data_IF_443090091404
#
_entry.id   IF_443090091404
#
_cell.length_a   1.000
_cell.length_b   1.000
_cell.length_c   1.000
_cell.angle_alpha   90.00
_cell.angle_beta   90.00
_cell.angle_gamma   90.00
#
_symmetry.space_group_name_H-M   'P 1'
#
loop_
_entity.id
_entity.type
_entity.pdbx_description
1 polymer ?
#
# COMPACT_ATOMS: atom_id res chain seq x y z
N UNK A 1 5.00 1.68 14.04
CA UNK A 1 6.11 0.76 14.02
C UNK A 1 5.93 -0.23 14.76
N UNK A 2 6.80 -1.60 13.97
CA UNK A 2 6.79 -2.62 14.50
C UNK A 2 7.79 -2.85 15.45
N UNK A 3 8.69 -1.50 15.53
CA UNK A 3 10.09 -1.26 16.82
C UNK A 3 11.42 -1.92 16.05
N UNK A 4 11.01 -2.20 14.89
CA UNK A 4 12.52 -2.58 14.14
C UNK A 4 12.79 -1.84 12.64
N UNK A 5 11.87 -1.71 11.79
CA UNK A 5 12.15 -0.82 11.05
C UNK A 5 12.02 0.49 10.94
N UNK A 6 12.70 1.05 10.44
CA UNK A 6 12.79 2.37 9.88
C UNK A 6 11.73 2.54 8.69
N UNK A 7 10.75 3.60 8.91
CA UNK A 7 10.28 3.89 7.89
C UNK A 7 10.93 4.92 7.14
N UNK A 8 10.74 4.38 5.59
CA UNK A 8 11.41 5.28 4.66
C UNK A 8 9.82 6.19 4.16
N UNK A 9 10.46 7.60 4.71
CA UNK A 9 9.33 9.01 4.50
C UNK A 9 9.35 9.28 3.33
N UNK A 10 9.00 9.98 2.46
CA UNK A 10 9.37 10.86 1.20
C UNK A 10 8.48 12.28 1.23
N UNK A 11 9.08 13.15 0.73
CA UNK A 11 8.16 14.25 1.31
C UNK A 11 8.42 15.25 -0.27
N UNK A 12 7.85 15.68 -0.65
CA UNK A 12 7.87 16.68 -2.04
C UNK A 12 7.28 17.92 -1.97
N UNK A 13 7.71 19.02 -1.64
CA UNK A 13 7.77 20.22 -1.15
C UNK A 13 7.00 21.30 -2.41
N UNK A 14 6.32 22.03 -2.70
CA UNK A 14 6.32 22.85 -4.10
C UNK A 14 7.20 23.83 -3.43
N UNK A 15 7.66 24.55 -4.50
CA UNK A 15 8.28 26.10 -4.60
C UNK A 15 7.41 26.96 -4.36
N UNK A 16 7.31 27.83 -3.11
CA UNK A 16 6.47 28.93 -2.29
C UNK A 16 5.73 28.52 -1.58
N UNK A 17 4.75 29.21 -1.18
CA UNK A 17 3.57 28.69 0.01
C UNK A 17 2.88 27.53 -0.38
N UNK A 18 2.57 26.77 0.29
CA UNK A 18 2.03 25.51 0.66
C UNK A 18 0.35 25.63 1.01
N UNK A 19 -0.93 25.22 -0.13
CA UNK A 19 -1.99 25.56 -0.14
C UNK A 19 -2.48 24.46 0.78
N UNK A 20 -2.08 23.14 0.74
CA UNK A 20 -2.52 22.09 1.22
C UNK A 20 -1.54 20.82 1.30
N UNK A 21 -1.97 19.65 2.44
CA UNK A 21 -1.11 18.73 1.99
C UNK A 21 -1.82 17.24 2.12
N UNK A 22 -0.66 16.37 0.52
CA UNK A 22 -1.45 14.86 0.77
C UNK A 22 -0.79 13.96 0.79
N UNK A 23 -1.53 12.96 1.60
CA UNK A 23 -0.24 11.96 2.49
C UNK A 23 -1.08 10.88 1.11
N UNK A 24 0.40 10.06 1.02
CA UNK A 24 0.12 8.96 -0.14
C UNK A 24 -0.01 7.26 0.53
N UNK A 25 -0.74 6.89 0.72
CA UNK A 25 -0.91 5.50 0.85
C UNK A 25 -0.89 4.13 -0.13
N UNK A 26 0.57 3.68 -0.26
CA UNK A 26 0.40 3.19 -1.87
C UNK A 26 -0.01 1.57 -2.14
N UNK A 27 -0.03 0.67 -2.73
CA UNK A 27 -0.85 0.17 -2.96
C UNK A 27 0.09 -1.23 -2.48
N UNK A 28 -0.30 -2.58 -3.06
CA UNK A 28 0.54 -3.85 -2.78
C UNK A 28 1.74 -3.56 -4.05
N UNK A 29 2.71 -4.54 -3.62
CA UNK A 29 4.51 -4.76 -4.16
C UNK A 29 4.61 -3.57 -5.25
N UNK A 30 4.39 -2.45 -4.47
CA UNK A 30 4.47 -0.78 -4.87
C UNK A 30 5.58 -0.12 -3.63
N UNK A 31 5.99 1.11 -4.30
CA UNK A 31 6.92 1.98 -3.45
C UNK A 31 6.33 3.47 -3.42
N UNK A 32 6.44 3.91 -2.76
CA UNK A 32 6.23 5.08 -2.26
C UNK A 32 7.09 5.98 -3.69
N UNK A 33 8.43 6.23 -3.91
CA UNK A 33 9.11 6.84 -5.11
C UNK A 33 8.04 6.67 -6.64
N UNK A 34 7.13 5.94 -6.78
CA UNK A 34 6.22 5.14 -7.95
C UNK A 34 5.92 6.46 -7.87
N UNK A 35 5.34 7.21 -7.08
CA UNK A 35 4.17 8.75 -6.79
C UNK A 35 5.05 9.78 -7.62
N UNK A 36 6.35 9.96 -7.35
CA UNK A 36 7.10 11.00 -7.71
C UNK A 36 6.15 11.87 -8.75
N UNK A 37 6.26 11.40 -10.05
CA UNK A 37 5.38 11.98 -10.68
C UNK A 37 4.24 13.04 -10.36
N UNK A 38 3.93 12.10 -10.21
CA UNK A 38 2.15 12.31 -9.71
C UNK A 38 2.45 13.73 -7.99
N UNK A 39 3.05 13.77 -7.70
CA UNK A 39 3.89 14.45 -6.22
C UNK A 39 4.16 15.53 -6.96
N UNK A 40 5.18 15.50 -8.18
CA UNK A 40 5.66 16.51 -8.58
C UNK A 40 4.57 17.59 -9.50
N UNK A 41 3.98 16.76 -9.90
CA UNK A 41 2.56 17.17 -11.27
C UNK A 41 1.36 18.35 -9.64
N UNK A 42 1.34 17.71 -8.07
CA UNK A 42 0.52 18.57 -6.88
C UNK A 42 1.60 19.51 -6.56
N UNK A 43 3.00 18.91 -6.76
CA UNK A 43 3.48 20.26 -6.46
C UNK A 43 3.39 21.63 -7.14
N UNK A 44 3.34 21.90 -8.40
CA UNK A 44 3.26 22.23 -9.23
C UNK A 44 1.69 23.38 -9.25
N UNK A 45 0.96 22.82 -8.29
CA UNK A 45 -0.40 23.30 -8.28
C UNK A 45 -0.41 24.21 -6.53
N UNK A 46 0.94 23.73 -5.53
CA UNK A 46 0.90 24.04 -4.58
C UNK A 46 0.56 23.03 -3.60
N UNK A 47 0.57 22.08 -3.88
CA UNK A 47 0.11 20.71 -2.89
C UNK A 47 1.60 20.29 -2.65
N UNK A 48 2.20 20.62 -1.20
CA UNK A 48 2.75 19.51 -0.15
C UNK A 48 2.53 17.97 -0.48
N UNK A 49 3.04 17.26 -1.23
CA UNK A 49 3.23 15.64 -1.10
C UNK A 49 4.18 14.93 -0.31
N UNK A 50 3.20 13.51 0.76
CA UNK A 50 3.91 13.39 1.95
C UNK A 50 4.01 11.52 1.77
N UNK A 51 4.66 10.62 1.59
CA UNK A 51 4.18 9.15 1.79
C UNK A 51 5.41 8.65 2.50
N UNK A 52 5.22 7.49 2.65
CA UNK A 52 5.66 6.36 3.12
C UNK A 52 5.88 5.30 2.20
N UNK A 53 7.31 4.12 2.41
CA UNK A 53 6.47 2.72 1.94
C UNK A 53 6.11 1.74 3.67
N UNK A 54 4.88 1.14 3.26
CA UNK A 54 4.44 0.23 4.49
C UNK A 54 5.49 -0.21 4.77
N UNK A 55 5.37 -1.24 5.79
CA UNK A 55 6.13 -2.44 6.11
C UNK A 55 6.29 -3.32 5.41
N UNK A 56 7.36 -3.80 5.01
CA UNK A 56 7.42 -4.90 3.85
C UNK A 56 7.18 -4.93 2.65
N UNK A 57 7.70 -3.44 2.51
CA UNK A 57 7.46 -2.20 1.43
C UNK A 57 8.89 -1.85 0.86
N UNK A 58 9.29 -1.71 -0.59
CA UNK A 58 10.08 -0.74 -0.34
C UNK A 58 11.50 -0.77 0.53
N UNK A 59 11.89 0.52 0.60
CA UNK A 59 13.44 0.64 1.50
C UNK A 59 12.67 0.54 3.44
N UNK A 60 11.43 0.58 3.27
CA UNK A 60 11.06 -0.32 4.55
C UNK A 60 11.38 -1.15 5.35
N UNK A 61 11.42 -2.34 4.11
CA UNK A 61 11.73 -3.53 4.66
C UNK A 61 12.98 -3.69 4.91
N UNK A 62 13.22 -2.56 4.72
CA UNK A 62 14.98 -2.75 4.93
C UNK A 62 16.03 -3.81 4.20
N UNK A 63 16.01 -5.50 4.16
CA UNK A 63 16.28 -6.33 3.16
C UNK A 63 15.46 -7.01 2.25
N UNK A 64 15.71 -8.02 1.70
CA UNK A 64 14.96 -8.37 0.37
C UNK A 64 14.00 -9.58 0.89
N UNK A 65 14.16 -9.81 1.93
CA UNK A 65 13.22 -11.00 3.32
C UNK A 65 12.29 -10.76 3.26
N UNK A 66 12.19 -9.10 3.64
CA UNK A 66 10.91 -8.79 4.73
C UNK A 66 9.98 -8.25 3.83
N UNK A 67 10.65 -8.40 2.33
CA UNK A 67 9.82 -7.74 0.84
C UNK A 67 8.22 -8.89 1.04
N UNK A 68 7.17 -7.93 1.46
CA UNK A 68 5.67 -8.91 1.38
C UNK A 68 5.32 -9.14 3.11
N UNK A 69 6.07 -9.01 3.86
CA UNK A 69 6.01 -9.15 5.25
C UNK A 69 6.09 -7.93 6.08
N UNK A 70 4.96 -8.11 6.79
CA UNK A 70 4.55 -6.41 7.29
C UNK A 70 5.54 -6.32 8.92
N UNK A 71 4.76 -7.33 9.94
CA UNK A 71 4.83 -7.51 10.98
C UNK A 71 4.58 -9.01 12.01
N UNK A 72 4.64 -9.74 13.02
CA UNK A 72 4.20 -10.50 13.50
C UNK A 72 3.13 -10.21 14.23
N UNK A 73 2.48 -9.64 14.56
CA UNK A 73 1.57 -9.20 14.93
C UNK A 73 0.76 -7.68 14.97
N UNK A 74 -0.71 -7.84 15.38
CA UNK A 74 -1.01 -6.43 15.26
C UNK A 74 -1.04 -5.64 13.34
N UNK A 75 -0.83 -6.76 12.37
CA UNK A 75 -0.16 -6.02 11.32
C UNK A 75 -1.09 -4.80 10.62
N UNK A 76 -2.24 -4.65 10.65
CA UNK A 76 -3.45 -3.07 10.46
C UNK A 76 -2.95 -2.13 11.17
N UNK A 77 -3.05 -2.51 12.93
CA UNK A 77 -3.08 -1.38 13.73
C UNK A 77 -1.70 -1.00 13.63
N UNK A 78 -0.37 -1.46 12.90
CA UNK A 78 0.89 -0.79 13.35
C UNK A 78 0.75 -0.34 11.63
N UNK A 79 0.06 -0.72 10.72
CA UNK A 79 0.40 -0.04 9.39
C UNK A 79 -0.12 1.19 9.49
N UNK A 80 -1.50 1.17 9.94
CA UNK A 80 -2.29 2.54 10.36
C UNK A 80 -1.91 3.35 11.24
N UNK A 81 -1.02 2.67 12.65
CA UNK A 81 -0.36 3.71 13.19
C UNK A 81 1.09 4.23 12.90
N UNK A 82 1.59 3.74 11.29
CA UNK A 82 2.49 4.37 10.83
C UNK A 82 2.05 5.58 10.12
N UNK A 83 0.97 5.26 9.27
CA UNK A 83 0.09 6.07 8.21
C UNK A 83 -0.03 7.54 9.32
N UNK A 84 -0.62 7.96 10.69
CA UNK A 84 -0.74 8.23 11.25
C UNK A 84 0.34 9.02 12.33
N UNK A 85 1.12 8.55 12.72
CA UNK A 85 3.05 8.97 12.55
C UNK A 85 3.34 9.93 11.50
N UNK A 86 2.92 9.56 10.43
CA UNK A 86 3.22 10.75 8.98
C UNK A 86 2.31 11.70 9.02
N UNK A 87 0.91 11.44 9.06
CA UNK A 87 0.12 12.67 9.57
C UNK A 87 0.77 13.44 9.95
N UNK A 88 0.68 12.97 11.50
CA UNK A 88 1.30 13.60 12.93
C UNK A 88 2.63 14.52 12.93
N UNK A 89 3.69 13.98 11.72
CA UNK A 89 5.02 14.55 11.51
C UNK A 89 4.20 16.06 10.39
N UNK A 90 3.59 15.71 8.97
CA UNK A 90 3.24 16.60 8.66
C UNK A 90 2.50 17.90 9.28
N UNK A 91 1.16 17.39 9.58
CA UNK A 91 0.86 18.62 10.54
C UNK A 91 1.63 19.55 11.55
N UNK A 92 2.58 18.85 11.93
CA UNK A 92 2.90 19.83 12.71
C UNK A 92 4.42 20.43 11.82
N UNK A 93 4.56 19.96 10.74
CA UNK A 93 5.10 20.96 9.69
C UNK A 93 4.25 21.89 9.00
N UNK A 94 3.39 21.68 8.62
CA UNK A 94 2.45 22.31 7.64
C UNK A 94 1.01 22.62 8.65
N UNK A 95 1.47 23.85 9.81
CA UNK A 95 0.61 23.98 10.75
C UNK A 95 -0.84 25.25 10.14
N UNK A 96 -2.25 24.38 10.36
CA UNK A 96 -2.94 25.32 10.12
C UNK A 96 -3.39 24.69 8.34
N UNK A 97 -3.09 23.99 7.51
CA UNK A 97 -2.43 23.51 6.15
C UNK A 97 -3.71 22.87 6.28
N UNK A 98 -4.99 22.51 4.98
CA UNK A 98 -6.01 21.32 4.59
C UNK A 98 -4.95 19.86 4.71
N UNK A 99 -5.34 19.19 4.85
CA UNK A 99 -5.11 17.61 4.70
C UNK A 99 -5.88 16.35 4.36
N UNK A 100 -5.13 16.15 3.13
CA UNK A 100 -5.92 15.05 2.29
C UNK A 100 -5.63 13.53 2.46
N UNK A 101 -5.67 12.55 2.28
CA UNK A 101 -4.95 11.38 1.88
C UNK A 101 -5.49 10.80 0.81
N UNK A 102 -4.30 10.27 -0.03
CA UNK A 102 -5.12 9.24 -1.15
C UNK A 102 -4.58 7.76 -1.19
N UNK A 103 -5.49 6.95 -0.76
CA UNK A 103 -4.76 5.19 -0.61
C UNK A 103 -5.34 4.75 -1.78
N UNK A 104 -4.39 4.24 -2.60
CA UNK A 104 -4.36 3.52 -3.87
C UNK A 104 -4.36 1.95 -3.67
N UNK A 105 -5.10 1.07 -3.95
CA UNK A 105 -5.42 -0.50 -4.29
C UNK A 105 -5.13 -0.85 -3.14
N UNK A 106 -4.44 -1.66 -2.33
CA UNK A 106 -4.19 -2.15 -0.93
C UNK A 106 -3.95 -0.97 -0.02
N UNK A 107 -3.23 0.29 -0.09
CA UNK A 107 -3.37 1.74 0.15
C UNK A 107 -4.77 2.21 0.62
N UNK A 108 -5.59 1.79 -0.30
CA UNK A 108 -7.11 2.38 0.35
C UNK A 108 -7.57 1.59 1.14
N UNK A 109 -7.29 0.55 1.06
CA UNK A 109 -7.96 -0.68 2.16
C UNK A 109 -7.30 -0.17 3.68
N UNK A 110 -6.21 0.47 3.81
CA UNK A 110 -5.71 1.11 5.07
C UNK A 110 -6.12 2.55 4.98
N UNK A 111 -6.28 2.94 4.22
CA UNK A 111 -7.00 4.48 4.11
C UNK A 111 -8.21 4.12 4.53
N UNK A 112 -9.41 3.51 4.41
CA UNK A 112 -10.60 3.14 4.98
C UNK A 112 -10.47 2.84 6.83
N UNK A 113 -9.06 1.76 6.81
CA UNK A 113 -9.07 1.29 8.04
C UNK A 113 -8.71 2.92 9.14
N UNK A 114 -7.80 3.58 7.98
CA UNK A 114 -7.09 4.62 8.98
C UNK A 114 -8.40 5.65 9.38
N UNK A 115 -9.11 5.82 8.78
CA UNK A 115 -10.41 7.04 8.46
C UNK A 115 -11.59 6.60 9.75
N UNK A 116 -11.56 4.93 10.11
CA UNK A 116 -12.21 4.40 11.17
C UNK A 116 -12.00 5.00 12.35
N UNK A 117 -10.66 5.14 12.53
CA UNK A 117 -10.07 5.32 13.35
C UNK A 117 -9.20 6.85 13.71
N UNK A 118 -8.42 7.93 12.45
CA UNK A 118 -8.12 8.61 12.74
C UNK A 118 -8.40 9.62 11.68
N UNK A 119 -9.51 9.56 11.27
CA UNK A 119 -10.82 9.97 10.51
C UNK A 119 -10.85 11.65 10.74
N UNK A 120 -10.72 11.96 11.84
CA UNK A 120 -11.02 13.41 12.49
C UNK A 120 -9.72 14.24 11.94
N UNK A 121 -8.50 13.67 11.53
CA UNK A 121 -7.41 14.08 11.17
C UNK A 121 -7.06 14.78 9.95
N UNK A 122 -8.21 14.25 8.57
CA UNK A 122 -8.15 14.19 7.46
C UNK A 122 -9.20 15.70 7.00
N UNK A 123 -9.25 16.50 6.50
CA UNK A 123 -9.96 17.20 5.45
C UNK A 123 -10.75 16.43 4.66
N UNK A 124 -10.26 15.20 3.88
CA UNK A 124 -10.86 14.37 3.27
C UNK A 124 -9.55 13.43 2.59
N UNK A 125 -10.18 12.30 1.76
CA UNK A 125 -9.92 11.23 1.60
C UNK A 125 -10.11 10.68 -0.01
N UNK A 126 -9.19 10.74 -0.89
CA UNK A 126 -9.37 9.93 -1.79
C UNK A 126 -8.99 8.14 -1.51
N UNK A 127 -10.60 7.90 -2.38
CA UNK A 127 -10.11 5.99 -2.03
C UNK A 127 -10.35 5.51 -3.92
N UNK A 128 -8.92 5.19 -4.20
CA UNK A 128 -8.61 5.14 -5.72
C UNK A 128 -8.31 3.49 -5.70
N UNK A 129 -9.17 3.00 -6.93
CA UNK A 129 -8.56 1.40 -7.20
C UNK A 129 -9.19 0.36 -5.78
N UNK A 130 -10.40 1.26 -5.17
CA UNK A 130 -10.25 -0.22 -4.33
C UNK A 130 -11.14 -1.13 -4.26
N UNK A 131 -11.38 -1.47 -4.03
CA UNK A 131 -12.13 -3.47 -3.72
C UNK A 131 -12.69 -4.04 -2.75
N UNK A 132 -13.53 -4.50 -3.12
CA UNK A 132 -14.15 -5.88 -1.90
C UNK A 132 -14.17 -7.56 -2.69
N UNK A 133 -14.33 -8.04 -1.55
CA UNK A 133 -14.08 -9.42 -1.62
C UNK A 133 -15.71 -9.86 -1.17
N UNK A 134 -16.04 -10.95 -1.73
CA UNK A 134 -17.28 -11.99 -0.99
C UNK A 134 -17.04 -12.61 0.22
N UNK A 135 -18.28 -12.87 0.96
CA UNK A 135 -18.05 -13.23 2.07
C UNK A 135 -17.55 -14.59 2.06
N UNK A 136 -17.34 -15.74 1.18
CA UNK A 136 -16.80 -16.92 1.17
C UNK A 136 -14.89 -16.47 1.29
N UNK A 137 -14.51 -15.74 0.39
CA UNK A 137 -13.45 -15.71 -0.16
C UNK A 137 -12.61 -14.51 1.56
N UNK A 138 -13.69 -14.03 1.86
CA UNK A 138 -13.17 -13.27 3.56
C UNK A 138 -13.15 -14.42 4.46
N UNK A 139 -13.94 -15.61 4.55
CA UNK A 139 -13.81 -16.83 5.46
C UNK A 139 -12.70 -17.88 5.22
N UNK A 140 -12.22 -18.38 3.82
CA UNK A 140 -11.99 -19.21 3.50
C UNK A 140 -10.08 -18.94 2.89
N UNK A 141 -9.83 -17.70 2.65
CA UNK A 141 -8.73 -16.92 2.04
C UNK A 141 -8.18 -16.75 3.67
N UNK A 142 -8.55 -16.86 4.86
CA UNK A 142 -8.13 -16.75 6.32
C UNK A 142 -7.62 -18.10 6.65
N UNK A 143 -8.56 -19.22 6.38
CA UNK A 143 -8.35 -20.64 6.60
C UNK A 143 -7.07 -21.22 5.90
N UNK A 144 -7.43 -20.96 4.26
CA UNK A 144 -6.18 -21.53 3.97
C UNK A 144 -4.85 -20.90 4.31
N UNK A 145 -4.93 -19.43 4.32
CA UNK A 145 -3.27 -18.64 4.40
C UNK A 145 -2.44 -19.58 5.88
N UNK A 146 -3.65 -19.61 6.86
CA UNK A 146 -2.83 -19.85 8.24
C UNK A 146 -3.00 -21.35 8.14
N UNK A 147 -3.53 -22.30 6.99
CA UNK A 147 -3.13 -23.77 7.21
C UNK A 147 -1.69 -23.95 6.56
N UNK A 148 -1.97 -23.44 5.64
CA UNK A 148 -0.27 -23.30 4.93
C UNK A 148 0.95 -22.68 5.56
N UNK A 149 0.89 -21.84 6.79
CA UNK A 149 1.74 -21.19 7.68
C UNK A 149 2.30 -22.10 8.73
N UNK A 150 0.85 -22.87 8.83
CA UNK A 150 1.69 -23.79 10.29
C UNK A 150 2.76 -25.24 9.45
N UNK A 151 2.27 -25.08 8.10
CA UNK A 151 3.64 -26.09 7.59
C UNK A 151 4.81 -25.57 7.18
N UNK A 152 4.43 -24.12 6.22
CA UNK A 152 5.84 -23.06 6.17
C UNK A 152 6.03 -22.26 6.50
N UNK A 153 5.70 -21.72 7.29
CA UNK A 153 5.59 -20.43 8.46
C UNK A 153 5.16 -19.41 7.39
N UNK A 154 5.55 -18.28 8.48
CA UNK A 154 4.76 -17.03 7.85
C UNK A 154 5.76 -16.32 6.63
N UNK A 155 6.80 -16.43 6.45
CA UNK A 155 7.47 -16.08 5.56
C UNK A 155 7.19 -16.56 3.64
N UNK A 156 6.60 -17.63 3.93
CA UNK A 156 6.47 -18.31 2.64
C UNK A 156 5.54 -17.64 1.51
N UNK A 157 5.93 -17.96 0.33
CA UNK A 157 5.47 -16.91 -0.62
C UNK A 157 4.65 -18.38 -1.92
N UNK A 158 3.72 -17.87 -1.54
CA UNK A 158 2.53 -18.90 -2.21
C UNK A 158 1.76 -18.40 -3.55
N UNK A 159 2.61 -19.27 -4.60
CA UNK A 159 2.31 -19.14 -5.84
C UNK A 159 0.69 -19.52 -5.98
N UNK A 160 -0.08 -20.11 -4.94
CA UNK A 160 -1.81 -20.66 -5.30
C UNK A 160 -2.00 -18.91 -4.81
N UNK A 161 -2.05 -18.52 -3.80
CA UNK A 161 -2.47 -17.48 -3.15
C UNK A 161 -2.21 -16.23 -4.36
N UNK A 162 -1.09 -16.11 -5.30
CA UNK A 162 -0.99 -14.87 -6.48
C UNK A 162 -1.57 -15.24 -7.29
N UNK A 163 -1.46 -16.65 -7.45
CA UNK A 163 -2.19 -16.97 -8.47
C UNK A 163 -4.09 -16.41 -8.65
N UNK A 164 -4.72 -16.53 -7.12
CA UNK A 164 -6.02 -16.06 -6.76
C UNK A 164 -6.09 -14.54 -6.91
N UNK A 165 -5.34 -13.85 -6.08
CA UNK A 165 -5.17 -12.41 -5.81
C UNK A 165 -5.45 -11.68 -7.46
N UNK A 166 -4.68 -12.07 -8.54
CA UNK A 166 -3.97 -11.58 -9.29
C UNK A 166 -4.47 -11.72 -10.79
N UNK A 167 -4.47 -13.22 -10.85
CA UNK A 167 -4.37 -14.55 -12.10
C UNK A 167 -5.71 -14.05 -13.19
N UNK A 168 -6.60 -13.28 -12.41
CA UNK A 168 -8.32 -12.81 -13.62
C UNK A 168 -7.03 -11.35 -13.83
N UNK A 169 -6.61 -11.19 -13.26
CA UNK A 169 -6.67 -9.45 -13.81
C UNK A 169 -6.36 -9.09 -15.98
N UNK A 170 -5.38 -10.33 -15.97
CA UNK A 170 -4.80 -10.38 -17.54
C UNK A 170 -5.78 -10.83 -18.37
N UNK A 171 -6.81 -11.02 -17.65
CA UNK A 171 -7.82 -12.12 -18.61
C UNK A 171 -8.66 -10.51 -19.43
N UNK A 172 -8.62 -9.32 -19.01
CA UNK A 172 -9.32 -8.33 -19.85
C UNK A 172 -8.10 -7.66 -20.31
N UNK A 173 -7.11 -7.83 -20.92
CA UNK A 173 -6.09 -7.63 -21.68
C UNK A 173 -5.90 -8.10 -22.94
N UNK A 174 -6.09 -7.80 -23.84
CA UNK A 174 -6.22 -8.70 -25.09
C UNK A 174 -4.89 -8.54 -26.01
N UNK A 175 -4.37 -9.68 -26.32
CA UNK A 175 -2.69 -10.16 -26.52
C UNK A 175 -1.70 -9.48 -25.56
N UNK A 176 -1.69 -9.39 -24.40
CA UNK A 176 -0.79 -8.96 -23.92
C UNK A 176 0.54 -9.71 -23.71
N UNK A 177 1.48 -8.75 -23.72
CA UNK A 177 2.70 -8.72 -23.61
C UNK A 177 3.87 -9.37 -22.66
N UNK A 178 3.06 -8.82 -21.27
CA UNK A 178 3.28 -9.66 -20.04
C UNK A 178 2.74 -9.87 -19.22
N UNK A 179 2.51 -10.48 -18.03
CA UNK A 179 2.12 -11.04 -16.96
C UNK A 179 1.40 -9.32 -16.31
N UNK A 180 1.71 -8.44 -16.34
CA UNK A 180 1.70 -7.26 -15.95
C UNK A 180 0.87 -6.07 -16.73
N UNK A 181 0.79 -6.38 -17.41
CA UNK A 181 -0.05 -5.17 -18.81
C UNK A 181 -1.13 -4.41 -18.32
N UNK A 182 -1.73 -5.85 -17.63
CA UNK A 182 -3.26 -5.26 -16.50
C UNK A 182 -2.78 -4.11 -15.51
N UNK A 183 -1.69 -3.40 -15.41
CA UNK A 183 -1.50 -2.20 -14.65
C UNK A 183 -1.34 -0.92 -15.40
N UNK A 184 -1.06 -0.73 -16.38
CA UNK A 184 -0.89 0.55 -17.00
C UNK A 184 -1.09 0.17 -18.34
N UNK A 185 -1.44 0.92 -19.69
CA UNK A 185 -0.82 1.17 -21.07
C UNK A 185 0.32 1.29 -21.13
N UNK A 186 1.04 2.11 -20.52
CA UNK A 186 2.34 2.57 -20.39
C UNK A 186 3.24 1.37 -20.01
N UNK A 187 3.97 0.60 -21.84
CA UNK A 187 4.77 -0.11 -21.83
C UNK A 187 6.24 0.03 -20.73
N UNK A 188 6.42 1.09 -21.09
CA UNK A 188 8.22 1.09 -20.56
C UNK A 188 7.49 1.51 -18.66
N UNK A 189 6.58 2.12 -18.00
CA UNK A 189 6.36 1.84 -16.63
C UNK A 189 6.19 0.20 -16.35
N UNK A 190 5.56 -0.54 -17.31
CA UNK A 190 5.12 -2.07 -16.64
C UNK A 190 6.84 -2.64 -16.91
N UNK A 191 7.37 -2.45 -17.49
CA UNK A 191 9.07 -2.91 -17.58
C UNK A 191 9.80 -2.86 -16.54
N UNK A 192 9.57 -1.07 -16.61
CA UNK A 192 10.11 -0.76 -15.30
C UNK A 192 10.17 -1.83 -13.88
N UNK A 193 8.61 -1.70 -14.06
CA UNK A 193 7.79 -2.20 -12.34
C UNK A 193 8.66 -3.50 -12.54
N UNK A 194 8.42 -4.48 -13.65
CA UNK A 194 9.16 -5.52 -13.74
C UNK A 194 10.44 -5.36 -13.66
N UNK A 195 11.49 -4.63 -13.71
CA UNK A 195 12.79 -4.93 -13.53
C UNK A 195 12.89 -4.72 -11.96
N UNK A 196 11.95 -3.81 -11.14
CA UNK A 196 12.31 -3.37 -10.00
C UNK A 196 12.14 -4.06 -9.26
N UNK A 197 13.30 -4.45 -7.94
CA UNK A 197 12.84 -5.42 -7.09
C UNK A 197 11.79 -5.54 -6.07
N UNK A 198 11.31 -3.91 -6.03
CA UNK A 198 10.28 -3.54 -4.91
C UNK A 198 8.67 -3.28 -5.53
N UNK A 199 9.05 -3.80 -6.83
CA UNK A 199 7.85 -3.64 -7.54
C UNK A 199 7.64 -5.35 -8.11
N UNK A 200 8.28 -6.02 -8.01
CA UNK A 200 8.30 -7.22 -8.44
C UNK A 200 8.44 -8.64 -7.53
N UNK A 201 8.02 -8.79 -6.43
CA UNK A 201 8.11 -9.66 -5.62
C UNK A 201 6.91 -10.15 -4.98
N UNK A 202 7.03 -11.62 -4.87
CA UNK A 202 6.03 -11.63 -4.32
C UNK A 202 5.68 -12.10 -2.82
N UNK A 203 4.43 -11.35 -1.99
CA UNK A 203 3.86 -11.59 -0.94
C UNK A 203 3.51 -13.02 -0.25
N UNK A 204 4.10 -12.61 0.93
CA UNK A 204 4.00 -13.73 2.43
C UNK A 204 3.11 -14.07 2.45
N UNK A 205 2.81 -15.05 3.34
CA UNK A 205 1.67 -15.68 3.87
C UNK A 205 1.26 -14.46 4.73
N UNK A 206 1.67 -14.04 5.72
CA UNK A 206 1.72 -13.03 6.40
C UNK A 206 1.50 -11.68 5.69
N UNK A 207 1.90 -11.50 4.63
CA UNK A 207 1.21 -9.96 3.41
C UNK A 207 -0.47 -10.21 2.99
N UNK A 208 -0.69 -11.83 3.02
CA UNK A 208 -2.01 -12.38 2.48
C UNK A 208 -2.99 -12.69 3.98
N UNK A 209 -2.35 -12.42 4.89
CA UNK A 209 -3.51 -12.54 6.20
C UNK A 209 -3.73 -11.37 6.22
N UNK A 210 -2.85 -9.92 6.26
CA UNK A 210 -3.02 -8.41 6.47
C UNK A 210 -3.99 -8.13 5.47
N UNK A 211 -4.06 -8.82 4.46
CA UNK A 211 -4.93 -7.90 3.24
C UNK A 211 -6.53 -8.86 3.75
N UNK A 212 -6.68 -10.36 4.07
CA UNK A 212 -7.46 -10.85 4.01
C UNK A 212 -8.08 -9.81 6.01
N UNK A 213 -7.20 -10.20 6.45
CA UNK A 213 -7.86 -9.16 7.87
C UNK A 213 -8.77 -7.58 7.54
N UNK A 214 -7.64 -6.72 6.94
CA UNK A 214 -8.30 -5.48 6.66
C UNK A 214 -9.72 -5.39 5.92
N UNK A 215 -9.50 -6.66 5.07
CA UNK A 215 -10.64 -6.34 3.71
C UNK A 215 -11.96 -7.14 4.65
N UNK A 216 -11.58 -7.95 5.71
CA UNK A 216 -12.72 -8.00 6.48
C UNK A 216 -13.23 -6.84 7.27
N UNK A 217 -12.35 -6.61 8.19
CA UNK A 217 -12.43 -5.75 8.80
C UNK A 217 -13.48 -3.93 8.09
N UNK A 218 -13.20 -3.64 7.11
CA UNK A 218 -13.52 -2.78 6.20
C UNK A 218 -14.69 -3.15 5.66
N UNK A 219 -15.19 -4.80 5.60
CA UNK A 219 -16.87 -4.69 4.78
C UNK A 219 -17.47 -4.67 6.00
N UNK A 220 -17.26 -4.87 7.56
CA UNK A 220 -18.45 -5.15 7.99
C UNK A 220 -19.11 -3.61 8.41
#
# INVERSE_FOLDING_TARGET
GDGVHRLHVVLWEPEGEVRAVVQISHGMIEMIDRYEDFALFLNRHGYAVIGNDHLGHGLTAGNDADLGYFCPRNMIATVVADLHRVTRYAKKKYKKKPYFMLGHSMGSFMARRYLMTYGMDLDGCVICGTGSQSRPVLIAGPVVANALRLVFGDRFRSRLLERNAFGTYQKRIPNPRTKSDWMTRDTAIVDWCRSNKYCSFRFTLNGYRTLFEVLSFIQK
#
